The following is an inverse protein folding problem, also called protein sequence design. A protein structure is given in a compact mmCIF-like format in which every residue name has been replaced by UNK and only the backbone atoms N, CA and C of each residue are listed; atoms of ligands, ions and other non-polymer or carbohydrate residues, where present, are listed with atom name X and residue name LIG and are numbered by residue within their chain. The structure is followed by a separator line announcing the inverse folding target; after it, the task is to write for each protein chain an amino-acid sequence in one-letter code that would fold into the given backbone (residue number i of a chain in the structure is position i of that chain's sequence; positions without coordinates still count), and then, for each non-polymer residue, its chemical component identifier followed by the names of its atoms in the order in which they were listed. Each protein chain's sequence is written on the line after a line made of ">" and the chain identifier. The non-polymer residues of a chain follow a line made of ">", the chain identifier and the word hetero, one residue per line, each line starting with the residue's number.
data_IF_358059427130
#
_entry.id   IF_358059427130
#
_cell.length_a   1.000
_cell.length_b   1.000
_cell.length_c   1.000
_cell.angle_alpha   90.00
_cell.angle_beta   90.00
_cell.angle_gamma   90.00
#
_symmetry.space_group_name_H-M   'P 1'
#
loop_
_entity.id
_entity.type
_entity.pdbx_description
1 polymer ?
#
# COMPACT_ATOMS: atom_id res chain seq x y z
N UNK A 1 -24.41 33.00 -47.15
CA UNK A 1 -25.54 32.71 -46.09
C UNK A 1 -25.43 31.40 -46.00
N UNK A 2 -24.77 30.69 -45.07
CA UNK A 2 -25.46 29.92 -43.96
C UNK A 2 -26.26 29.33 -44.38
N UNK A 3 -26.01 27.46 -43.84
CA UNK A 3 -25.57 26.64 -43.54
C UNK A 3 -25.70 25.36 -44.34
N UNK A 4 -25.08 24.26 -44.53
CA UNK A 4 -24.81 23.44 -44.82
C UNK A 4 -24.79 22.13 -43.86
N UNK A 5 -25.61 21.16 -43.28
CA UNK A 5 -25.18 20.29 -42.66
C UNK A 5 -23.97 19.14 -42.48
N UNK A 6 -23.66 19.15 -41.82
CA UNK A 6 -22.52 18.39 -41.90
C UNK A 6 -22.65 17.19 -40.71
N UNK A 7 -22.62 15.82 -41.13
CA UNK A 7 -23.20 14.78 -39.99
C UNK A 7 -21.84 14.23 -39.31
N UNK A 8 -22.37 13.58 -38.24
CA UNK A 8 -21.56 12.85 -37.29
C UNK A 8 -20.83 11.55 -38.22
N UNK A 9 -19.40 11.85 -38.26
CA UNK A 9 -18.69 10.56 -38.70
C UNK A 9 -18.14 10.35 -37.18
N UNK A 10 -18.83 9.25 -36.98
CA UNK A 10 -17.88 8.83 -35.64
C UNK A 10 -16.55 8.22 -35.98
N UNK A 11 -15.52 8.63 -35.94
CA UNK A 11 -13.72 8.00 -36.12
C UNK A 11 -13.59 7.21 -34.81
N UNK A 12 -13.85 5.99 -35.05
CA UNK A 12 -13.19 4.87 -33.83
C UNK A 12 -11.70 5.20 -34.01
N UNK A 13 -10.94 6.11 -33.41
CA UNK A 13 -9.15 5.67 -33.74
C UNK A 13 -8.44 5.70 -32.50
N UNK A 14 -7.45 4.68 -32.31
CA UNK A 14 -6.85 4.19 -31.24
C UNK A 14 -5.96 4.59 -30.86
N UNK A 15 -5.65 5.08 -29.54
CA UNK A 15 -4.46 6.11 -28.87
C UNK A 15 -3.40 4.64 -29.10
N UNK A 16 -2.32 4.66 -29.84
CA UNK A 16 -1.18 4.42 -29.31
C UNK A 16 -0.62 4.86 -28.85
N UNK A 17 -0.43 4.93 -27.57
CA UNK A 17 0.52 5.06 -26.70
C UNK A 17 1.04 3.47 -25.70
N UNK A 18 2.11 3.21 -25.75
CA UNK A 18 2.64 2.18 -25.34
C UNK A 18 3.17 2.87 -23.65
N UNK A 19 2.47 2.79 -22.88
CA UNK A 19 2.98 3.04 -21.31
C UNK A 19 4.16 2.07 -21.68
N UNK A 20 5.54 2.15 -21.80
CA UNK A 20 6.35 1.63 -20.95
C UNK A 20 6.44 1.35 -19.13
N UNK A 21 4.99 0.56 -18.90
CA UNK A 21 5.67 -0.19 -18.26
C UNK A 21 6.16 -1.22 -18.12
N UNK A 22 7.36 -1.22 -17.19
CA UNK A 22 8.06 -2.38 -17.77
C UNK A 22 7.16 -3.67 -16.87
N UNK A 23 6.70 -4.56 -17.50
CA UNK A 23 5.66 -5.23 -17.20
C UNK A 23 6.58 -6.07 -16.26
N UNK A 24 6.28 -6.07 -14.37
CA UNK A 24 6.02 -6.99 -14.23
C UNK A 24 4.50 -7.60 -14.10
N UNK A 25 4.72 -8.43 -14.40
CA UNK A 25 3.61 -9.15 -14.42
C UNK A 25 3.32 -9.91 -12.86
N UNK A 26 2.97 -8.88 -12.02
CA UNK A 26 2.54 -9.05 -10.78
C UNK A 26 0.83 -9.06 -10.87
N UNK A 27 0.74 -9.89 -10.47
CA UNK A 27 -0.92 -10.49 -10.02
C UNK A 27 -1.74 -9.17 -9.09
N UNK A 28 -3.19 -8.78 -9.75
CA UNK A 28 -3.32 -7.42 -8.79
C UNK A 28 -3.65 -7.99 -7.22
N UNK A 29 -3.59 -8.71 -6.53
CA UNK A 29 -3.95 -9.54 -5.34
C UNK A 29 -2.43 -9.74 -4.27
N UNK A 30 -1.57 -9.05 -5.04
CA UNK A 30 -0.35 -9.33 -3.94
C UNK A 30 -0.14 -8.00 -2.91
N UNK A 31 -0.39 -6.73 -3.27
CA UNK A 31 0.17 -5.83 -2.63
C UNK A 31 0.03 -5.83 -1.36
N UNK A 32 -1.28 -5.55 -1.04
CA UNK A 32 -1.41 -5.89 0.65
C UNK A 32 -0.29 -6.35 1.51
N UNK A 33 -0.47 -7.76 1.21
CA UNK A 33 0.45 -8.71 1.75
C UNK A 33 2.39 -7.84 2.02
N UNK A 34 2.53 -7.49 1.27
CA UNK A 34 4.21 -6.84 1.47
C UNK A 34 4.32 -5.85 2.32
N UNK A 35 3.43 -5.01 2.08
CA UNK A 35 3.25 -4.00 3.01
C UNK A 35 2.98 -3.97 4.46
N UNK A 36 2.33 -5.39 5.10
CA UNK A 36 2.41 -5.90 5.98
C UNK A 36 3.57 -6.40 6.56
N UNK A 37 4.07 -6.96 5.50
CA UNK A 37 5.19 -7.68 6.53
C UNK A 37 6.86 -7.04 6.24
N UNK A 38 7.08 -5.79 5.80
CA UNK A 38 7.76 -4.60 5.57
C UNK A 38 7.69 -3.80 7.04
N UNK A 39 6.26 -3.95 7.22
CA UNK A 39 5.95 -3.12 8.43
C UNK A 39 6.27 -4.11 9.84
N UNK A 40 5.87 -5.60 9.74
CA UNK A 40 6.46 -6.22 10.66
C UNK A 40 8.17 -6.40 11.19
N UNK A 41 8.67 -6.09 9.58
CA UNK A 41 10.26 -5.93 9.73
C UNK A 41 10.46 -5.01 10.50
N UNK A 42 10.21 -3.80 10.23
CA UNK A 42 10.74 -2.47 10.66
C UNK A 42 10.42 -2.21 12.22
N UNK A 43 9.12 -3.19 12.49
CA UNK A 43 8.71 -2.93 14.03
C UNK A 43 9.96 -4.15 14.90
N UNK A 44 10.18 -4.85 14.17
CA UNK A 44 11.73 -5.49 14.96
C UNK A 44 12.76 -5.12 15.06
N UNK A 45 12.86 -4.07 14.00
CA UNK A 45 14.39 -3.35 14.08
C UNK A 45 14.20 -2.09 15.18
N UNK A 46 12.57 -1.71 15.23
CA UNK A 46 12.83 -0.29 16.02
C UNK A 46 12.17 -1.17 17.34
N UNK A 47 11.88 -1.82 17.73
CA UNK A 47 11.88 -2.44 19.00
C UNK A 47 13.50 -3.24 19.29
N UNK A 48 14.09 -3.24 18.65
CA UNK A 48 15.71 -3.82 18.93
C UNK A 48 16.23 -2.31 19.54
N UNK A 49 15.89 -1.34 18.72
CA UNK A 49 16.36 0.31 19.11
C UNK A 49 16.12 0.27 20.56
N UNK A 50 14.57 0.54 20.82
CA UNK A 50 14.30 0.13 22.10
C UNK A 50 14.84 -0.35 23.18
N UNK A 51 14.97 -1.54 22.87
CA UNK A 51 15.96 -2.29 23.76
C UNK A 51 17.32 -2.11 24.25
N UNK A 52 18.13 -1.92 23.37
CA UNK A 52 19.43 -1.58 23.34
C UNK A 52 19.32 -0.30 24.15
N UNK A 53 18.42 1.11 24.14
CA UNK A 53 18.31 2.14 24.97
C UNK A 53 17.36 2.14 25.84
N UNK A 54 16.94 0.60 26.76
CA UNK A 54 15.93 0.79 27.37
C UNK A 54 16.17 1.54 28.86
N UNK A 55 17.54 1.53 29.16
CA UNK A 55 18.15 1.92 30.69
C UNK A 55 18.68 3.41 30.62
N UNK A 56 18.52 4.12 29.08
CA UNK A 56 18.88 5.67 28.93
C UNK A 56 17.54 6.16 28.91
N UNK A 57 17.47 7.09 30.27
CA UNK A 57 15.89 7.47 30.37
C UNK A 57 15.84 9.09 29.32
N UNK A 58 17.14 9.40 28.97
CA UNK A 58 17.13 10.24 27.71
C UNK A 58 17.07 10.15 26.49
N UNK A 59 17.25 8.94 26.21
CA UNK A 59 16.90 8.26 24.49
C UNK A 59 15.50 7.76 24.42
N UNK A 60 14.83 7.14 25.64
CA UNK A 60 13.46 6.50 25.90
C UNK A 60 12.24 7.62 25.21
N UNK A 61 12.85 9.15 26.09
CA UNK A 61 12.00 10.05 25.78
C UNK A 61 12.08 10.43 24.45
N UNK A 62 13.35 10.74 23.57
CA UNK A 62 13.44 10.84 22.84
C UNK A 62 12.77 10.03 21.30
N UNK A 63 12.53 8.41 21.82
CA UNK A 63 11.74 7.96 21.28
C UNK A 63 10.88 7.57 20.91
N UNK A 64 9.57 7.93 21.61
CA UNK A 64 8.01 8.54 22.03
C UNK A 64 7.71 9.41 20.90
N UNK A 65 8.93 10.60 20.34
CA UNK A 65 8.16 11.51 19.55
C UNK A 65 9.00 11.07 18.12
N UNK A 66 10.47 10.74 18.37
CA UNK A 66 11.21 11.02 17.03
C UNK A 66 11.82 9.32 16.66
N UNK A 67 11.04 8.31 17.32
CA UNK A 67 11.92 7.00 16.26
C UNK A 67 12.32 6.83 15.42
N UNK A 68 11.64 7.49 14.34
CA UNK A 68 11.92 7.16 12.79
C UNK A 68 13.53 7.70 12.29
N UNK A 69 13.62 8.73 13.08
CA UNK A 69 14.82 9.66 13.31
C UNK A 69 15.72 9.43 13.56
N UNK A 70 15.83 8.84 14.95
CA UNK A 70 16.54 7.84 15.72
C UNK A 70 17.11 6.72 15.32
N UNK A 71 16.19 6.26 14.78
CA UNK A 71 16.35 4.95 13.71
C UNK A 71 17.51 5.18 12.58
N UNK A 72 17.12 6.11 11.82
CA UNK A 72 18.41 6.33 10.61
C UNK A 72 19.63 7.30 11.37
N UNK A 73 19.83 7.64 12.44
CA UNK A 73 21.09 7.59 12.75
C UNK A 73 21.84 6.81 13.43
N UNK A 74 21.31 6.10 14.22
CA UNK A 74 21.44 4.36 14.30
C UNK A 74 22.03 3.91 13.62
N UNK A 75 23.48 3.62 13.46
CA UNK A 75 23.84 2.15 12.18
C UNK A 75 23.23 0.95 12.69
N UNK A 76 23.33 0.45 13.58
CA UNK A 76 22.07 -1.01 13.72
C UNK A 76 20.70 -0.51 13.07
N UNK A 77 20.12 -0.14 13.27
CA UNK A 77 18.88 0.71 12.80
C UNK A 77 18.29 0.81 11.65
N UNK A 78 19.30 1.68 11.50
CA UNK A 78 19.42 2.07 10.14
C UNK A 78 20.09 0.90 8.98
N UNK A 79 20.30 -0.09 9.61
CA UNK A 79 21.53 -1.66 8.44
C UNK A 79 20.40 -2.14 8.60
N UNK A 80 19.30 -2.42 9.74
CA UNK A 80 18.43 -3.47 10.07
C UNK A 80 16.76 -3.37 9.28
N UNK A 81 16.24 -1.94 8.94
CA UNK A 81 15.40 -1.33 8.69
C UNK A 81 15.77 -1.42 6.78
N UNK A 82 16.82 -0.79 6.35
CA UNK A 82 17.34 -1.09 4.89
C UNK A 82 16.61 -2.22 4.22
N UNK A 83 16.59 -3.76 4.34
CA UNK A 83 15.62 -4.99 4.08
C UNK A 83 14.10 -4.38 4.28
N UNK A 84 13.88 -4.52 5.00
CA UNK A 84 12.70 -4.05 5.20
C UNK A 84 11.82 -3.23 4.44
N UNK A 85 12.79 -2.71 3.71
CA UNK A 85 11.69 -1.12 2.73
C UNK A 85 11.53 -1.79 1.39
N UNK A 86 12.55 -2.77 0.71
CA UNK A 86 12.01 -3.30 -0.34
C UNK A 86 11.76 -4.34 -1.12
N UNK A 87 10.78 -4.80 -0.27
CA UNK A 87 10.17 -5.76 -0.57
C UNK A 87 10.90 -7.33 -1.05
N UNK A 88 11.69 -7.49 -0.63
CA UNK A 88 12.70 -8.64 -1.44
C UNK A 88 12.48 -9.90 -0.29
N UNK A 89 11.95 -10.72 -0.67
CA UNK A 89 11.57 -12.15 0.25
C UNK A 89 12.89 -13.51 -0.09
N UNK A 90 13.52 -13.18 -1.32
CA UNK A 90 14.49 -13.97 -1.52
C UNK A 90 15.83 -13.65 -0.58
N UNK A 91 15.81 -14.37 0.26
CA UNK A 91 17.58 -13.85 0.78
C UNK A 91 18.60 -13.86 0.15
N UNK A 92 18.81 -14.63 -0.81
CA UNK A 92 20.59 -14.60 -1.53
C UNK A 92 20.57 -13.75 -2.25
N UNK A 93 19.51 -12.87 -2.96
CA UNK A 93 19.05 -11.21 -3.36
C UNK A 93 19.33 -10.31 -2.42
N UNK A 94 18.29 -10.68 -1.13
CA UNK A 94 18.58 -9.62 0.03
C UNK A 94 20.28 -9.61 0.47
N UNK A 95 20.40 -10.75 1.01
CA UNK A 95 21.71 -10.00 1.75
C UNK A 95 23.00 -9.70 0.96
N UNK A 96 23.10 -10.63 -0.57
CA UNK A 96 24.10 -9.66 -1.40
C UNK A 96 24.04 -8.74 -2.13
N UNK A 97 22.98 -8.07 -2.37
CA UNK A 97 22.44 -7.00 -3.11
C UNK A 97 22.45 -5.68 -2.08
N UNK A 98 21.70 -6.08 -1.20
CA UNK A 98 21.32 -5.05 -0.17
C UNK A 98 21.91 -4.71 1.33
N UNK A 99 23.10 -5.78 1.68
CA UNK A 99 23.52 -5.65 2.34
C UNK A 99 24.68 -6.03 2.48
N UNK A 100 25.24 -5.63 0.96
CA UNK A 100 26.96 -5.63 1.07
C UNK A 100 27.44 -4.47 1.40
N UNK A 101 27.30 -3.10 1.10
CA UNK A 101 27.59 -2.08 1.19
C UNK A 101 27.49 -1.27 2.24
N UNK A 102 26.35 -1.99 3.42
CA UNK A 102 25.99 -1.03 4.74
C UNK A 102 27.21 -1.30 5.39
N UNK A 103 27.00 -0.03 6.21
CA UNK A 103 28.11 0.13 7.60
C UNK A 103 27.91 -1.14 8.52
N UNK A 104 26.54 -2.08 9.26
CA UNK A 104 26.79 -3.14 9.86
C UNK A 104 25.94 -4.10 8.97
N UNK A 105 27.10 -5.20 8.32
CA UNK A 105 26.18 -6.37 7.07
C UNK A 105 25.09 -7.24 7.93
N UNK A 106 25.61 -7.33 9.43
CA UNK A 106 24.88 -8.29 10.22
C UNK A 106 23.39 -8.25 10.50
N UNK A 107 22.96 -7.05 11.03
CA UNK A 107 21.91 -7.03 11.76
C UNK A 107 20.85 -6.44 10.27
N UNK A 108 21.55 -5.95 8.97
CA UNK A 108 21.08 -6.26 7.58
C UNK A 108 20.73 -7.71 6.99
N UNK A 109 21.63 -8.67 7.33
CA UNK A 109 21.69 -9.98 7.13
C UNK A 109 20.64 -10.69 8.12
N UNK A 110 20.63 -10.47 8.88
CA UNK A 110 19.55 -10.63 10.20
C UNK A 110 17.70 -10.19 9.78
N UNK A 111 18.26 -9.07 9.16
CA UNK A 111 16.90 -8.82 8.50
C UNK A 111 16.08 -9.14 7.72
N UNK A 112 17.19 -9.86 6.27
CA UNK A 112 16.91 -10.62 5.08
C UNK A 112 16.21 -12.01 5.35
N UNK A 113 16.88 -12.97 6.75
CA UNK A 113 16.15 -14.02 6.95
C UNK A 113 14.98 -13.45 8.00
N UNK A 114 15.09 -12.84 8.49
CA UNK A 114 13.64 -12.86 9.68
C UNK A 114 12.15 -12.15 8.42
N UNK A 115 12.53 -11.51 7.20
CA UNK A 115 11.93 -10.84 5.79
C UNK A 115 11.40 -12.82 5.45
N UNK A 116 12.22 -13.32 5.15
CA UNK A 116 12.10 -14.62 4.19
C UNK A 116 11.16 -15.35 5.74
N UNK A 117 11.29 -15.50 6.63
CA UNK A 117 10.43 -16.38 7.95
C UNK A 117 8.69 -16.04 7.67
N UNK A 118 9.13 -14.57 7.77
CA UNK A 118 7.51 -13.74 8.30
C UNK A 118 7.00 -14.08 7.16
N UNK A 119 7.42 -13.87 5.71
CA UNK A 119 6.68 -14.09 4.59
C UNK A 119 6.50 -15.21 3.91
N UNK A 120 6.86 -16.64 4.47
CA UNK A 120 7.05 -17.89 4.45
C UNK A 120 5.79 -18.66 5.47
N UNK A 121 5.85 -18.27 6.80
CA UNK A 121 5.01 -18.13 7.56
C UNK A 121 4.06 -17.09 8.58
N UNK A 122 3.59 -16.23 7.74
CA UNK A 122 2.61 -15.53 8.64
C UNK A 122 1.93 -15.81 10.03
N UNK A 123 1.60 -14.75 10.75
CA UNK A 123 1.14 -14.80 11.80
C UNK A 123 -0.31 -16.08 12.10
N UNK A 124 -0.73 -16.67 13.04
CA UNK A 124 -1.75 -17.56 13.38
C UNK A 124 -1.52 -19.02 12.47
N UNK A 125 -2.88 -19.47 12.54
CA UNK A 125 -2.30 -21.35 12.06
C UNK A 125 -3.67 -21.18 10.95
N UNK A 126 -3.51 -22.16 10.17
CA UNK A 126 -5.01 -22.96 9.19
C UNK A 126 -5.57 -23.12 10.25
N UNK A 127 -7.31 -22.64 9.69
CA UNK A 127 -8.52 -23.01 10.16
C UNK A 127 -8.34 -24.53 10.53
N UNK A 128 -8.74 -25.36 11.56
CA UNK A 128 -9.61 -26.73 11.38
C UNK A 128 -10.31 -27.00 9.99
N UNK A 129 -9.64 -27.88 9.48
CA UNK A 129 -10.80 -28.29 8.20
C UNK A 129 -11.62 -29.49 8.71
N UNK A 130 -12.84 -29.34 8.17
CA UNK A 130 -14.09 -30.19 8.00
C UNK A 130 -13.61 -31.01 6.89
N UNK A 131 -13.78 -32.33 7.44
CA UNK A 131 -13.83 -33.43 6.68
C UNK A 131 -14.49 -33.33 5.35
N UNK A 132 -13.44 -33.41 4.22
CA UNK A 132 -13.91 -32.51 2.97
C UNK A 132 -14.84 -34.05 2.36
N UNK A 133 -15.52 -33.75 1.45
CA UNK A 133 -15.71 -34.60 0.21
C UNK A 133 -14.85 -35.77 -0.91
N UNK A 134 -15.07 -36.40 -1.02
CA UNK A 134 -13.73 -36.62 -1.94
C UNK A 134 -13.55 -36.12 -3.09
N UNK A 135 -11.81 -35.02 -3.12
CA UNK A 135 -12.01 -34.65 -4.32
C UNK A 135 -11.05 -35.38 -5.17
N UNK A 136 -11.59 -35.22 -6.32
CA UNK A 136 -10.73 -36.42 -7.80
C UNK A 136 -9.91 -35.89 -8.19
N UNK A 137 -9.47 -34.11 -7.86
CA UNK A 137 -8.21 -33.73 -8.63
C UNK A 137 -7.67 -32.42 -7.78
N UNK A 138 -6.25 -32.61 -7.47
CA UNK A 138 -5.52 -31.72 -6.56
C UNK A 138 -4.91 -30.50 -6.92
N UNK A 139 -5.36 -29.53 -6.39
CA UNK A 139 -4.49 -28.20 -7.25
C UNK A 139 -3.91 -27.50 -6.05
N UNK A 140 -2.57 -27.06 -6.52
CA UNK A 140 -1.77 -25.74 -5.48
C UNK A 140 -2.12 -24.21 -6.35
N UNK A 141 -3.12 -23.61 -5.55
CA UNK A 141 -3.59 -22.24 -5.52
C UNK A 141 -1.77 -21.21 -4.65
N UNK A 142 -1.64 -21.83 -3.81
CA UNK A 142 0.16 -21.24 -3.29
C UNK A 142 0.81 -22.26 -2.94
N UNK A 143 2.18 -21.72 -2.46
CA UNK A 143 3.56 -22.35 -2.10
C UNK A 143 3.63 -22.15 -0.71
N UNK A 144 3.53 -20.92 -0.66
CA UNK A 144 3.58 -20.21 0.97
C UNK A 144 3.34 -19.09 1.07
N UNK A 145 3.10 -18.46 2.35
CA UNK A 145 2.05 -17.83 2.62
C UNK A 145 2.38 -16.14 2.01
N UNK A 146 2.97 -15.44 1.65
CA UNK A 146 3.44 -14.76 0.86
C UNK A 146 2.63 -14.79 -0.42
N UNK A 147 2.21 -15.87 -0.71
CA UNK A 147 1.43 -15.83 -1.87
C UNK A 147 -0.31 -15.44 -1.83
N UNK A 148 -0.59 -15.64 -0.16
CA UNK A 148 -1.78 -15.42 -0.54
C UNK A 148 -1.79 -13.77 0.24
N UNK A 149 -2.77 -13.07 -0.11
CA UNK A 149 -3.22 -12.07 0.17
C UNK A 149 -3.84 -11.28 1.74
N UNK A 150 -2.87 -10.18 2.11
CA UNK A 150 -2.96 -9.72 3.30
C UNK A 150 -2.72 -10.66 4.33
N UNK A 151 -3.21 -11.12 5.30
CA UNK A 151 -3.06 -11.75 6.72
C UNK A 151 -3.33 -13.51 6.21
N UNK A 152 -4.14 -13.89 5.01
CA UNK A 152 -4.30 -15.36 4.88
C UNK A 152 -2.70 -16.12 4.44
N UNK A 153 -2.85 -17.31 5.06
CA UNK A 153 -2.07 -18.38 5.03
C UNK A 153 -2.45 -19.43 3.87
N UNK A 154 -1.17 -19.80 3.12
CA UNK A 154 -1.47 -20.92 2.48
C UNK A 154 -1.73 -22.22 3.41
N UNK A 155 -2.20 -22.45 3.20
CA UNK A 155 -3.57 -24.14 3.81
C UNK A 155 -3.44 -25.38 3.31
N UNK A 156 -2.79 -26.32 3.42
CA UNK A 156 -3.21 -27.63 3.04
C UNK A 156 -5.13 -28.45 3.08
N UNK A 157 -5.40 -28.44 2.34
CA UNK A 157 -6.91 -29.19 2.36
C UNK A 157 -7.13 -30.38 1.40
N UNK A 158 -6.79 -31.35 2.29
CA UNK A 158 -6.80 -32.84 1.11
C UNK A 158 -5.89 -33.21 0.83
N UNK A 159 -5.46 -32.64 -0.93
CA UNK A 159 -4.41 -32.95 -1.42
C UNK A 159 -4.00 -31.81 -1.94
N UNK A 160 -4.80 -30.71 -1.87
CA UNK A 160 -4.79 -29.01 -2.46
C UNK A 160 -4.29 -28.52 -1.80
N UNK A 161 -4.26 -26.86 -1.90
CA UNK A 161 -3.95 -25.67 -1.17
C UNK A 161 -4.45 -24.36 -1.43
N UNK A 162 -4.79 -24.18 -0.66
CA UNK A 162 -5.89 -22.79 -0.73
C UNK A 162 -4.94 -21.45 0.35
N UNK A 163 -5.23 -20.47 -0.30
CA UNK A 163 -5.52 -19.27 0.65
C UNK A 163 -6.75 -19.05 1.84
N UNK A 164 -6.41 -19.12 3.18
CA UNK A 164 -7.53 -19.02 3.60
C UNK A 164 -7.45 -18.09 5.35
N UNK A 165 -8.13 -17.91 5.61
CA UNK A 165 -8.57 -16.59 6.86
C UNK A 165 -7.80 -17.90 7.62
N UNK A 166 -6.60 -16.83 8.48
CA UNK A 166 -5.75 -17.86 9.88
C UNK A 166 -6.88 -17.64 11.24
N UNK A 167 -6.92 -18.89 12.13
CA UNK A 167 -7.26 -19.12 12.95
C UNK A 167 -5.89 -17.83 13.85
N UNK A 168 -6.34 -16.74 14.55
CA UNK A 168 -5.29 -16.15 15.32
C UNK A 168 -5.90 -15.68 16.77
N UNK A 169 -5.05 -16.75 17.43
CA UNK A 169 -5.74 -16.22 19.16
C UNK A 169 -3.99 -15.89 19.38
N UNK A 170 -3.36 -15.05 19.52
CA UNK A 170 -2.41 -15.17 20.19
C UNK A 170 -2.65 -13.46 20.62
N UNK A 171 -2.56 -13.33 22.18
CA UNK A 171 -2.63 -12.05 22.77
C UNK A 171 -1.26 -11.17 22.88
N UNK A 172 -0.10 -11.08 22.07
CA UNK A 172 0.78 -10.38 22.01
C UNK A 172 0.48 -9.59 20.50
N UNK A 173 -0.51 -9.97 19.76
CA UNK A 173 -0.83 -9.00 18.56
C UNK A 173 -1.84 -7.84 19.07
N UNK A 174 -1.21 -6.56 18.35
CA UNK A 174 -2.16 -5.79 18.83
C UNK A 174 -4.02 -5.74 18.31
N UNK A 175 -4.45 -5.10 19.04
CA UNK A 175 -6.40 -5.51 18.55
C UNK A 175 -6.41 -4.37 17.07
N UNK A 176 -7.42 -5.18 16.23
CA UNK A 176 -7.34 -4.48 15.11
C UNK A 176 -8.31 -3.42 15.51
N UNK A 177 -7.57 -2.08 14.47
CA UNK A 177 -8.16 -0.30 14.88
C UNK A 177 -9.16 -0.24 14.86
N UNK A 178 -10.13 0.07 15.15
CA UNK A 178 -11.32 0.80 15.38
C UNK A 178 -11.77 2.23 15.38
N UNK A 179 -13.14 2.76 15.09
CA UNK A 179 -13.29 4.08 15.13
C UNK A 179 -12.74 5.22 13.81
N UNK A 180 -12.48 4.67 12.66
CA UNK A 180 -11.40 5.77 11.34
C UNK A 180 -12.34 6.57 11.21
N UNK A 181 -11.81 8.01 11.20
CA UNK A 181 -12.14 8.88 11.39
C UNK A 181 -11.55 9.67 10.83
N UNK A 182 -12.07 10.55 9.68
CA UNK A 182 -11.15 11.42 8.83
C UNK A 182 -11.70 12.89 8.63
N UNK A 183 -10.57 13.84 8.89
CA UNK A 183 -11.36 15.13 9.37
C UNK A 183 -10.45 16.10 8.25
N UNK A 184 -10.98 17.06 8.04
CA UNK A 184 -10.29 18.29 7.33
C UNK A 184 -9.69 19.39 7.80
N UNK A 185 -8.37 20.01 7.99
CA UNK A 185 -7.71 20.62 8.65
C UNK A 185 -8.15 22.02 8.08
N UNK A 186 -7.75 23.21 8.55
CA UNK A 186 -7.62 24.70 8.61
C UNK A 186 -7.15 24.92 7.25
N UNK A 187 -5.79 23.96 6.81
CA UNK A 187 -4.76 24.65 5.88
C UNK A 187 -5.42 23.75 4.18
N UNK A 188 -5.64 24.41 4.03
CA UNK A 188 -6.24 23.77 1.97
C UNK A 188 -5.31 22.39 1.49
N UNK A 189 -6.10 21.36 1.27
CA UNK A 189 -5.96 19.53 1.24
C UNK A 189 -4.64 19.12 1.75
N UNK A 190 -5.48 19.45 3.28
CA UNK A 190 -4.64 18.68 4.34
C UNK A 190 -5.71 17.99 5.41
N UNK A 191 -5.48 16.37 5.65
CA UNK A 191 -6.64 15.86 6.22
C UNK A 191 -6.04 14.97 7.42
N UNK A 192 -6.75 14.79 8.53
CA UNK A 192 -6.14 14.28 9.46
C UNK A 192 -7.28 12.86 9.83
N UNK A 193 -6.46 11.63 9.82
CA UNK A 193 -6.90 10.69 9.92
C UNK A 193 -6.72 9.68 11.43
N UNK A 194 -8.23 9.49 11.97
CA UNK A 194 -7.92 9.09 13.49
C UNK A 194 -8.11 8.00 13.53
N UNK A 195 -8.07 7.41 14.73
CA UNK A 195 -8.33 5.81 14.93
C UNK A 195 -8.22 5.51 16.56
N UNK A 196 -8.96 4.16 16.82
CA UNK A 196 -8.66 4.12 18.24
C UNK A 196 -8.66 2.52 18.48
N UNK A 197 -8.02 2.44 19.80
CA UNK A 197 -7.65 0.85 20.07
C UNK A 197 -8.20 0.43 21.09
N UNK A 198 -9.23 -0.24 21.12
CA UNK A 198 -10.32 -0.85 22.33
C UNK A 198 -9.55 -1.00 23.77
N UNK A 199 -8.62 -2.60 23.45
CA UNK A 199 -7.99 -3.25 24.78
C UNK A 199 -6.28 -2.94 24.18
N UNK A 200 -5.41 -2.11 24.91
CA UNK A 200 -4.38 -2.50 24.49
C UNK A 200 -3.85 -3.04 26.21
N UNK A 201 -2.52 -3.67 25.99
CA UNK A 201 -2.30 -4.75 27.26
C UNK A 201 -1.14 -3.56 27.55
N UNK A 202 -0.55 -3.79 28.93
CA UNK A 202 -0.02 -3.04 29.69
C UNK A 202 1.83 -3.29 28.62
N UNK A 203 1.79 -4.15 27.59
CA UNK A 203 3.15 -4.64 27.11
C UNK A 203 2.65 -4.39 26.23
N UNK A 204 1.37 -4.18 24.97
CA UNK A 204 1.66 -2.86 24.03
C UNK A 204 2.14 -1.90 24.24
N UNK A 205 1.74 -1.16 25.67
CA UNK A 205 1.67 0.05 25.80
C UNK A 205 3.11 0.61 26.24
N UNK A 206 3.97 -0.42 26.88
CA UNK A 206 5.10 -0.31 26.94
C UNK A 206 6.24 0.02 26.03
N UNK A 207 5.75 -0.70 24.72
CA UNK A 207 6.44 -0.22 23.50
C UNK A 207 6.08 0.65 22.32
N UNK A 208 7.03 1.50 21.79
CA UNK A 208 6.90 2.41 20.98
C UNK A 208 7.17 1.75 19.05
N UNK A 209 7.43 0.58 19.36
CA UNK A 209 7.68 -0.22 18.45
C UNK A 209 6.45 -0.48 17.42
N UNK A 210 5.41 -0.38 17.95
CA UNK A 210 4.13 -0.50 16.85
C UNK A 210 4.12 0.31 16.01
N UNK A 211 3.94 -0.47 15.02
CA UNK A 211 3.36 0.38 13.48
C UNK A 211 1.89 0.58 13.13
N UNK A 212 1.44 1.54 12.16
CA UNK A 212 0.14 1.76 11.63
C UNK A 212 0.18 1.62 10.10
N UNK A 213 -0.47 0.69 9.49
CA UNK A 213 -0.03 0.65 7.96
C UNK A 213 -1.31 1.25 7.46
N UNK A 214 -1.16 2.40 7.03
CA UNK A 214 -3.00 3.00 6.37
C UNK A 214 -2.53 2.67 4.77
N UNK A 215 -3.98 2.34 4.90
CA UNK A 215 -4.24 1.86 3.35
C UNK A 215 -5.49 2.98 2.92
N UNK A 216 -5.20 3.49 1.56
CA UNK A 216 -6.83 3.95 0.99
C UNK A 216 -7.00 3.56 -0.14
N UNK A 217 -8.48 3.58 -0.72
CA UNK A 217 -8.58 3.73 -1.75
C UNK A 217 -9.51 4.84 -2.67
N UNK A 218 -9.61 4.96 -4.15
CA UNK A 218 -10.09 6.35 -3.94
C UNK A 218 -10.99 5.81 -5.73
N UNK A 219 -12.40 6.76 -5.41
CA UNK A 219 -13.02 7.44 -6.88
C UNK A 219 -13.63 8.24 -7.11
N UNK A 220 -14.18 8.86 -8.63
CA UNK A 220 -14.78 9.94 -8.57
C UNK A 220 -15.91 9.88 -8.04
N UNK A 221 -16.58 9.03 -8.26
CA UNK A 221 -17.96 8.53 -7.83
C UNK A 221 -18.36 8.01 -6.35
N UNK A 222 -19.08 8.37 -5.72
CA UNK A 222 -19.70 7.99 -4.09
C UNK A 222 -19.20 6.51 -3.82
N UNK A 223 -19.64 5.52 -5.44
CA UNK A 223 -19.78 4.06 -5.52
C UNK A 223 -18.61 3.59 -4.82
N UNK A 224 -19.03 2.18 -3.93
CA UNK A 224 -17.95 1.37 -3.76
C UNK A 224 -17.16 0.41 -4.76
N UNK A 225 -17.98 0.18 -6.03
CA UNK A 225 -17.16 -0.58 -7.36
C UNK A 225 -16.29 0.01 -8.09
N UNK A 226 -16.76 0.75 -8.17
CA UNK A 226 -15.75 1.93 -9.25
C UNK A 226 -14.71 2.31 -8.17
N UNK A 227 -14.21 1.98 -7.09
CA UNK A 227 -12.80 2.50 -6.14
C UNK A 227 -11.55 1.62 -6.80
N UNK A 228 -10.75 2.11 -6.91
CA UNK A 228 -9.21 1.59 -6.95
C UNK A 228 -9.26 0.69 -6.70
N UNK A 229 -7.99 -0.27 -6.68
CA UNK A 229 -7.64 -0.97 -5.45
C UNK A 229 -6.71 -0.24 -4.50
N UNK A 230 -6.87 -1.16 -3.68
CA UNK A 230 -6.37 -0.28 -2.00
C UNK A 230 -4.86 -0.36 -2.63
N UNK A 231 -4.30 1.00 -1.62
CA UNK A 231 -2.91 0.92 -1.80
C UNK A 231 -2.66 1.60 -0.50
N UNK A 232 -1.09 1.41 0.13
CA UNK A 232 -0.34 1.71 1.03
C UNK A 232 -0.52 3.45 0.89
N UNK A 233 -0.48 4.16 1.64
CA UNK A 233 0.14 5.73 1.76
C UNK A 233 1.45 6.04 2.51
N UNK A 234 0.76 5.32 4.03
CA UNK A 234 2.42 5.62 5.16
C UNK A 234 2.04 4.49 5.99
N UNK A 235 3.20 4.46 7.00
CA UNK A 235 3.28 3.82 7.89
C UNK A 235 3.39 4.73 8.82
N UNK A 236 3.35 4.58 10.11
CA UNK A 236 3.52 5.90 11.42
C UNK A 236 3.42 4.63 12.74
N UNK A 237 3.90 5.17 13.42
CA UNK A 237 3.92 4.86 15.43
C UNK A 237 2.79 5.67 16.18
N UNK A 238 1.77 6.77 15.68
CA UNK A 238 0.89 7.48 16.37
C UNK A 238 -0.26 6.77 15.66
N UNK A 239 -1.22 6.79 16.52
CA UNK A 239 -2.56 6.54 16.60
C UNK A 239 -3.32 7.79 15.69
N UNK A 240 -2.82 8.55 14.56
CA UNK A 240 -3.27 9.42 13.99
C UNK A 240 -2.14 9.58 12.87
N UNK A 241 -2.72 10.14 11.39
CA UNK A 241 -1.69 10.38 10.33
C UNK A 241 -2.76 11.70 10.22
N UNK A 242 -1.32 12.92 9.76
CA UNK A 242 -1.69 13.83 8.50
C UNK A 242 -1.46 13.47 6.86
N UNK A 243 -2.69 13.50 6.44
CA UNK A 243 -2.62 14.00 4.84
C UNK A 243 -2.15 15.12 4.45
N UNK A 244 -0.35 15.81 4.64
CA UNK A 244 -0.57 16.73 3.62
C UNK A 244 -0.20 17.29 2.42
N UNK A 245 -0.90 17.43 1.46
CA UNK A 245 -0.89 17.43 -0.20
C UNK A 245 -1.26 15.97 -0.76
N UNK A 246 -1.69 14.75 -0.11
CA UNK A 246 -1.82 13.61 -0.85
C UNK A 246 -3.24 13.57 -1.62
N UNK A 247 -4.17 14.19 -1.18
CA UNK A 247 -5.35 14.03 -1.58
C UNK A 247 -5.63 14.93 -2.25
N UNK A 248 -6.06 14.47 -4.03
CA UNK A 248 -6.41 15.33 -4.74
C UNK A 248 -8.31 16.05 -4.61
N UNK A 249 -8.38 16.84 -4.89
CA UNK A 249 -9.75 17.60 -5.29
C UNK A 249 -10.75 16.80 -5.58
N UNK A 250 -12.17 16.63 -5.85
CA UNK A 250 -12.84 16.05 -6.65
C UNK A 250 -12.85 14.57 -6.30
N UNK A 251 -12.07 13.54 -5.61
CA UNK A 251 -12.59 12.00 -5.22
C UNK A 251 -13.06 12.01 -4.01
N UNK A 252 -13.25 11.12 -3.73
CA UNK A 252 -13.86 10.39 -2.85
C UNK A 252 -12.76 9.10 -2.22
N UNK A 253 -12.23 9.40 -1.14
CA UNK A 253 -11.50 8.68 -0.19
C UNK A 253 -11.81 7.61 0.80
N UNK A 254 -11.61 6.30 0.90
CA UNK A 254 -12.24 5.42 2.13
C UNK A 254 -10.61 4.66 2.78
N UNK A 255 -10.35 5.32 3.61
CA UNK A 255 -9.22 4.58 4.54
C UNK A 255 -9.11 2.97 5.23
N UNK A 256 -8.55 2.49 5.36
CA UNK A 256 -8.53 1.33 6.59
C UNK A 256 -6.83 1.59 7.13
N UNK A 257 -7.07 1.01 8.31
CA UNK A 257 -5.66 0.70 9.38
C UNK A 257 -5.49 -0.63 9.59
N UNK A 258 -4.09 -1.01 9.58
CA UNK A 258 -3.55 -2.40 10.37
C UNK A 258 -2.90 -1.74 11.53
N UNK A 259 -2.97 -2.50 12.53
CA UNK A 259 -1.69 -2.75 13.50
C UNK A 259 -0.99 -3.40 13.37
N UNK A 260 0.26 -3.33 13.05
CA UNK A 260 1.15 -3.99 13.21
C UNK A 260 2.35 -4.31 14.60
N UNK A 261 2.78 -4.82 15.14
CA UNK A 261 3.89 -5.16 15.80
C UNK A 261 4.91 -6.40 15.43
N UNK A 262 5.57 -6.91 15.99
CA UNK A 262 6.85 -7.84 15.99
C UNK A 262 6.43 -9.35 15.73
N UNK A 263 5.46 -9.27 16.66
CA UNK A 263 4.29 -10.72 16.54
C UNK A 263 3.86 -10.72 14.57
N UNK A 264 2.95 -9.66 14.59
CA UNK A 264 2.29 -10.22 13.29
C UNK A 264 1.25 -8.96 13.49
N UNK A 265 0.08 -9.37 12.82
CA UNK A 265 -1.41 -7.93 12.99
C UNK A 265 -2.26 -9.04 12.44
N UNK A 266 -3.21 -8.44 13.27
CA UNK A 266 -5.06 -8.97 12.84
C UNK A 266 -5.29 -9.08 11.60
N UNK A 267 -4.86 -8.08 10.59
CA UNK A 267 -4.63 -7.36 9.36
C UNK A 267 -5.44 -5.88 9.36
N UNK A 268 -6.06 -5.62 8.37
CA UNK A 268 -6.92 -4.28 8.50
C UNK A 268 -8.51 -3.60 9.09
N UNK A 269 -8.76 -2.70 9.40
CA UNK A 269 -9.91 -2.68 9.64
C UNK A 269 -10.44 -2.68 9.11
N UNK A 270 -11.92 -2.28 9.21
CA UNK A 270 -13.34 -1.95 8.83
C UNK A 270 -12.83 -0.45 7.91
N UNK A 271 -13.61 -0.65 6.93
CA UNK A 271 -13.11 0.66 5.78
C UNK A 271 -13.57 1.96 6.38
N UNK A 272 -13.10 3.26 6.77
CA UNK A 272 -13.37 4.49 7.03
C UNK A 272 -15.07 4.65 6.58
N UNK A 273 -16.00 5.15 6.91
CA UNK A 273 -17.50 5.27 6.67
C UNK A 273 -18.25 6.51 6.94
N UNK A 274 -18.71 7.53 6.78
CA UNK A 274 -18.61 7.67 4.52
C UNK A 274 -17.25 7.81 4.26
N UNK A 275 -17.02 8.10 2.72
CA UNK A 275 -16.31 8.37 1.74
C UNK A 275 -16.03 9.67 1.85
N UNK A 276 -14.82 10.13 2.41
CA UNK A 276 -14.15 11.53 2.54
C UNK A 276 -13.96 12.08 1.53
N UNK A 277 -14.85 13.44 1.52
CA UNK A 277 -14.04 14.38 -0.01
C UNK A 277 -13.52 15.61 0.87
N UNK A 278 -12.68 16.15 0.19
CA UNK A 278 -12.05 17.30 0.44
C UNK A 278 -13.27 18.81 -0.14
N UNK A 279 -13.41 19.50 0.59
CA UNK A 279 -14.28 20.72 0.52
C UNK A 279 -13.58 21.60 -0.73
N UNK A 280 -12.17 21.25 -0.70
CA UNK A 280 -11.87 21.98 -2.04
C UNK A 280 -12.10 21.08 -3.21
N UNK A 281 -12.63 22.29 -3.95
CA UNK A 281 -13.29 22.12 -5.53
C UNK A 281 -11.85 21.51 -6.14
N UNK A 282 -12.15 20.88 -7.66
CA UNK A 282 -11.40 20.25 -8.69
C UNK A 282 -11.27 21.14 -9.46
N UNK A 283 -10.68 21.43 -9.74
CA UNK A 283 -9.97 22.87 -11.34
C UNK A 283 -10.62 22.01 -12.30
N UNK A 284 -10.86 22.87 -13.22
CA UNK A 284 -11.13 22.13 -14.46
C UNK A 284 -9.66 22.40 -15.89
N UNK A 285 -9.21 20.91 -16.17
CA UNK A 285 -8.24 20.60 -17.22
C UNK A 285 -7.73 21.71 -17.78
N UNK A 286 -6.88 21.85 -17.81
CA UNK A 286 -5.89 23.01 -18.76
C UNK A 286 -5.76 22.33 -20.08
N UNK A 287 -5.78 23.26 -21.28
CA UNK A 287 -5.58 22.61 -22.53
C UNK A 287 -4.67 21.93 -23.17
N UNK A 288 -4.32 21.10 -23.95
CA UNK A 288 -3.54 20.02 -24.15
C UNK A 288 -2.39 20.72 -24.33
N UNK A 289 -1.43 19.40 -24.35
CA UNK A 289 0.10 20.01 -24.65
C UNK A 289 0.70 19.86 -25.73
N UNK A 290 1.51 20.56 -26.19
CA UNK A 290 2.26 20.20 -27.82
C UNK A 290 1.89 19.43 -28.81
N UNK A 291 0.10 20.52 -29.36
CA UNK A 291 -0.50 19.93 -30.21
C UNK A 291 0.05 20.36 -31.54
N UNK A 292 0.74 19.03 -32.33
CA UNK A 292 1.15 19.05 -34.00
C UNK A 292 0.77 18.45 -34.76
N UNK A 293 0.88 18.53 -36.19
CA UNK A 293 0.47 17.94 -37.22
C UNK A 293 1.25 16.74 -37.69
N UNK A 294 2.00 15.78 -37.66
CA UNK A 294 2.60 14.26 -37.86
C UNK A 294 1.95 14.04 -39.49
N UNK A 295 2.30 14.39 -40.48
CA UNK A 295 2.79 13.83 -41.64
C UNK A 295 3.31 12.53 -41.86
N UNK A 296 2.58 11.89 -42.28
CA UNK A 296 3.19 10.27 -42.44
C UNK A 296 3.37 10.16 -44.33
N UNK A 297 4.43 10.28 -45.35
CA UNK A 297 4.04 10.07 -46.42
C UNK A 297 3.30 8.39 -46.35
N UNK A 298 4.04 7.53 -45.67
CA UNK A 298 2.47 5.98 -46.23
C UNK A 298 1.71 5.74 -45.71
N UNK A 299 1.06 6.64 -44.60
CA UNK A 299 -0.41 6.48 -43.78
C UNK A 299 -0.71 7.47 -44.23
N UNK A 300 -1.02 8.74 -45.47
CA UNK A 300 -2.15 9.55 -45.22
C UNK A 300 -3.98 9.33 -44.68
N UNK A 301 -4.27 9.81 -44.20
CA UNK A 301 -3.97 11.45 -43.85
C UNK A 301 -3.45 12.06 -42.60
N UNK A 302 -3.05 13.06 -42.68
CA UNK A 302 -1.80 13.96 -41.34
C UNK A 302 -2.58 13.35 -40.45
N UNK A 303 -1.85 13.13 -39.23
CA UNK A 303 -2.27 12.84 -37.97
C UNK A 303 -1.93 13.88 -37.16
N UNK A 304 -2.94 13.94 -36.34
CA UNK A 304 -2.66 14.92 -35.10
C UNK A 304 -2.30 14.11 -33.68
N UNK A 305 -1.31 14.75 -33.16
CA UNK A 305 -0.98 14.42 -31.88
C UNK A 305 -0.77 15.43 -31.41
N UNK A 306 -1.11 14.99 -29.73
CA UNK A 306 -0.76 15.99 -28.36
C UNK A 306 -0.63 15.41 -27.08
N UNK A 307 -0.28 15.82 -25.85
CA UNK A 307 -0.01 15.08 -25.00
C UNK A 307 -0.67 15.42 -23.57
N UNK A 308 -1.47 14.64 -22.81
CA UNK A 308 -2.49 14.81 -22.21
C UNK A 308 -2.13 15.98 -21.13
N UNK A 309 -3.04 17.03 -20.77
CA UNK A 309 -2.67 18.21 -19.71
C UNK A 309 -2.86 17.67 -18.64
N UNK A 310 -1.91 18.13 -17.21
CA UNK A 310 -2.01 17.34 -15.80
C UNK A 310 -3.36 18.57 -15.86
N UNK A 311 -4.36 17.12 -15.09
CA UNK A 311 -5.70 17.26 -14.29
C UNK A 311 -6.07 16.39 -13.31
N UNK A 312 -6.42 17.53 -12.00
CA UNK A 312 -6.97 16.67 -10.50
C UNK A 312 -7.87 15.81 -10.71
N UNK A 313 -8.74 15.60 -12.23
CA UNK A 313 -9.59 14.59 -12.04
C UNK A 313 -9.38 13.71 -13.48
N UNK A 314 -9.84 12.82 -13.94
CA UNK A 314 -9.70 11.71 -14.50
C UNK A 314 -10.26 12.13 -16.18
N UNK A 315 -9.61 12.70 -17.08
CA UNK A 315 -9.76 13.39 -18.09
C UNK A 315 -10.92 11.96 -19.14
N UNK A 316 -12.23 12.34 -19.73
CA UNK A 316 -12.80 11.53 -20.12
C UNK A 316 -12.88 11.30 -21.86
N UNK A 317 -12.87 12.87 -22.35
CA UNK A 317 -12.92 13.15 -23.62
C UNK A 317 -11.63 14.48 -24.27
N UNK A 318 -11.49 14.54 -25.46
CA UNK A 318 -11.04 15.50 -25.89
C UNK A 318 -12.11 16.24 -26.76
N UNK A 319 -12.05 17.27 -26.86
CA UNK A 319 -13.19 18.32 -28.06
C UNK A 319 -11.42 18.98 -28.89
N UNK A 320 -11.93 18.53 -30.37
CA UNK A 320 -11.59 19.41 -31.40
C UNK A 320 -12.24 19.91 -32.25
N UNK A 321 -12.25 21.32 -32.57
CA UNK A 321 -12.47 21.64 -33.64
C UNK A 321 -11.99 22.87 -34.80
N UNK A 322 -12.48 22.69 -35.78
CA UNK A 322 -11.57 22.95 -37.21
C UNK A 322 -12.15 23.86 -37.87
N UNK A 323 -12.29 25.01 -38.69
CA UNK A 323 -12.76 25.72 -39.63
C UNK A 323 -11.98 25.79 -40.89
#
# INVERSE_FOLDING_TARGET
>A
MQFARFGHLALLLSSVFGILFLNSANSPTAGGSEDLISARCQSKCLYELEQRHKNNAETRRLIRHQMSTLCKEDTFCASCILPCRESLYEFDVCSHTLCRDTPDPTHCRESCVFMEQIAAKKAGHCPPQKPSVPVSECSAFCDVDSDCAEVEKCCVVGCSRFCLSPSLNDSRLLPRPEGITVHERKRKRSAILRWVMKRLSPQHTATNSNLFVIQWRWSVHKQSDTMAPWQTIMVRNKMYAILKHLLSPGRFYIFRVAAVNLHGTYGFSEPSRPPFKLSKEAKAPPAPLNLTFVYDPFSPPPKIVWNAPISEIPLKEYRLNWW
#
